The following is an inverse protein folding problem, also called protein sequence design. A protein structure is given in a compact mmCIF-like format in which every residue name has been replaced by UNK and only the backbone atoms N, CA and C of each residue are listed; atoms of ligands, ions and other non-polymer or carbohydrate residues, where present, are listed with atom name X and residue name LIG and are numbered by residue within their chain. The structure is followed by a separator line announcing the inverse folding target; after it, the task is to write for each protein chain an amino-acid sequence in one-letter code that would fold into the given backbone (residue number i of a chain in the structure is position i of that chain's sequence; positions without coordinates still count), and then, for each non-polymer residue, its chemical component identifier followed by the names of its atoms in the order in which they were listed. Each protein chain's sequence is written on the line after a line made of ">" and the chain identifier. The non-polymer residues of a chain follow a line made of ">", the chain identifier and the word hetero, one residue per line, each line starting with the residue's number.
data_IF_249866359896
#
_entry.id   IF_249866359896
#
_cell.length_a   1.000
_cell.length_b   1.000
_cell.length_c   1.000
_cell.angle_alpha   90.00
_cell.angle_beta   90.00
_cell.angle_gamma   90.00
#
_symmetry.space_group_name_H-M   'P 1'
#
loop_
_entity.id
_entity.type
_entity.pdbx_description
1 polymer ?
#
# COMPACT_ATOMS: atom_id res chain seq x y z
N UNK A 1 -19.77 -4.61 -7.93
CA UNK A 1 -18.77 -4.64 -7.27
C UNK A 1 -18.70 -4.94 -5.75
N UNK A 2 -18.88 -6.47 -4.85
CA UNK A 2 -19.00 -5.89 -3.29
C UNK A 2 -17.47 -5.87 -3.12
N UNK A 3 -16.80 -4.84 -1.85
CA UNK A 3 -15.43 -4.93 -1.38
C UNK A 3 -15.81 -5.65 -0.32
N UNK A 4 -15.10 -6.56 -0.71
CA UNK A 4 -15.00 -7.95 0.70
C UNK A 4 -13.81 -7.35 1.48
N UNK A 5 -13.12 -6.81 2.02
CA UNK A 5 -12.47 -6.53 2.64
C UNK A 5 -11.87 -7.33 3.65
N UNK A 6 -10.45 -8.10 2.53
CA UNK A 6 -10.23 -9.10 3.98
C UNK A 6 -8.64 -8.67 4.20
N UNK A 7 -8.40 -8.98 5.20
CA UNK A 7 -7.27 -7.83 5.46
C UNK A 7 -6.39 -9.28 6.46
N UNK A 8 -5.31 -9.36 5.99
CA UNK A 8 -4.50 -10.18 7.27
C UNK A 8 -3.04 -9.77 6.70
N UNK A 9 -2.18 -9.60 8.08
CA UNK A 9 -1.38 -9.16 8.39
C UNK A 9 0.01 -10.21 9.13
N UNK A 10 0.67 -10.45 8.78
CA UNK A 10 1.61 -11.36 9.00
C UNK A 10 2.77 -10.74 9.71
N UNK A 11 2.78 -10.63 11.19
CA UNK A 11 2.80 -10.10 12.03
C UNK A 11 1.98 -9.64 13.46
N UNK A 12 2.33 -9.57 14.32
CA UNK A 12 1.35 -9.36 15.22
C UNK A 12 1.15 -7.87 15.33
N UNK A 13 -0.23 -7.61 15.09
CA UNK A 13 -1.24 -6.67 15.73
C UNK A 13 -2.07 -5.55 14.37
N UNK A 14 -3.25 -4.94 14.52
CA UNK A 14 -3.82 -4.74 13.61
C UNK A 14 -3.82 -3.61 12.68
N UNK A 15 -2.55 -3.00 12.90
CA UNK A 15 -2.22 -1.88 12.09
C UNK A 15 -0.94 -2.11 11.26
N UNK A 16 -1.18 -1.21 9.99
CA UNK A 16 0.26 -1.73 9.20
C UNK A 16 1.99 -0.83 10.12
N UNK A 17 1.58 -0.27 10.90
CA UNK A 17 2.92 0.29 11.71
C UNK A 17 4.16 -0.79 12.45
N UNK A 18 3.48 -1.79 12.12
CA UNK A 18 4.51 -2.95 12.83
C UNK A 18 4.36 -4.52 12.32
N UNK A 19 4.10 -4.39 11.14
CA UNK A 19 3.91 -5.92 10.38
C UNK A 19 5.18 -5.69 9.67
N UNK A 20 5.53 -7.22 9.22
CA UNK A 20 6.67 -7.48 8.45
C UNK A 20 6.33 -6.92 6.40
N UNK A 21 5.08 -7.14 6.76
CA UNK A 21 3.97 -7.56 5.34
C UNK A 21 2.86 -6.82 5.52
N UNK A 22 2.05 -6.89 4.52
CA UNK A 22 0.31 -6.71 4.46
C UNK A 22 0.12 -7.71 3.27
N UNK A 23 -1.14 -8.14 3.63
CA UNK A 23 -1.99 -9.19 2.16
C UNK A 23 -2.85 -8.59 2.70
N UNK A 24 -3.55 -7.62 1.37
CA UNK A 24 -5.12 -6.96 1.39
C UNK A 24 -5.99 -6.96 0.04
N UNK A 25 -7.16 -6.92 -0.01
CA UNK A 25 -7.70 -6.20 -1.35
C UNK A 25 -8.04 -4.97 -1.12
N UNK A 26 -7.73 -4.28 -0.24
CA UNK A 26 -8.41 -2.96 0.15
C UNK A 26 -7.40 -1.71 -0.77
N UNK A 27 -8.00 -1.10 -1.57
CA UNK A 27 -7.28 0.27 -2.17
C UNK A 27 -6.74 0.84 -1.11
N UNK A 28 -7.57 1.77 0.25
CA UNK A 28 -7.24 2.28 1.04
C UNK A 28 -5.74 1.84 1.66
N UNK A 29 -5.67 0.53 1.99
CA UNK A 29 -4.39 -0.02 2.68
C UNK A 29 -3.27 -0.34 1.78
N UNK A 30 -3.47 -0.04 0.41
CA UNK A 30 -2.60 -0.22 -0.60
C UNK A 30 -1.51 1.47 -0.33
N UNK A 31 -2.35 2.73 -0.32
CA UNK A 31 -2.04 3.63 0.00
C UNK A 31 -0.84 3.77 1.29
N UNK A 32 -2.35 3.74 2.29
CA UNK A 32 -1.39 3.35 4.10
C UNK A 32 -0.17 3.29 4.09
N UNK A 33 -0.12 1.54 3.18
CA UNK A 33 0.94 0.94 3.26
C UNK A 33 2.49 1.39 2.34
N UNK A 34 1.84 2.45 1.50
CA UNK A 34 2.67 2.85 0.65
C UNK A 34 3.69 3.68 1.38
N UNK A 35 2.24 4.69 2.02
CA UNK A 35 3.20 6.40 3.04
C UNK A 35 4.09 5.35 3.91
N UNK A 36 3.83 4.44 4.67
CA UNK A 36 4.49 3.29 5.77
C UNK A 36 5.65 2.84 4.86
N UNK A 37 5.33 2.37 3.71
CA UNK A 37 6.92 1.80 2.93
C UNK A 37 6.93 0.60 4.08
N UNK A 38 5.68 -0.33 4.11
CA UNK A 38 5.83 -1.19 4.35
C UNK A 38 4.87 -2.22 2.86
N UNK A 39 5.92 -3.80 2.88
CA UNK A 39 5.76 -4.04 1.35
C UNK A 39 3.91 -4.33 1.97
N UNK A 40 3.65 -4.81 0.70
CA UNK A 40 2.31 -5.06 0.18
C UNK A 40 2.02 -6.18 -0.73
N UNK A 41 0.92 -7.29 -0.48
CA UNK A 41 0.32 -7.74 -1.65
C UNK A 41 -0.97 -8.15 -1.73
N UNK A 42 -1.68 -7.22 -3.03
CA UNK A 42 -2.75 -7.07 -3.52
C UNK A 42 -3.52 -8.43 -3.80
N UNK A 43 -4.71 -9.26 -3.18
CA UNK A 43 -4.65 -10.23 -3.98
C UNK A 43 -6.22 -9.77 -4.41
N UNK A 44 -5.63 -9.12 -6.09
CA UNK A 44 -6.80 -8.77 -6.68
C UNK A 44 -5.71 -8.70 -8.48
N UNK A 45 -6.43 -8.94 -9.78
CA UNK A 45 -6.18 -9.02 -10.90
C UNK A 45 -5.46 -7.66 -11.28
N UNK A 46 -6.21 -6.27 -10.45
CA UNK A 46 -5.96 -5.69 -11.58
C UNK A 46 -5.78 -4.32 -9.41
N UNK A 47 -5.38 -3.02 -10.02
CA UNK A 47 -5.64 -1.98 -9.00
C UNK A 47 -6.15 -0.97 -8.96
N UNK A 48 -6.50 0.43 -9.12
CA UNK A 48 -6.91 1.62 -9.26
C UNK A 48 -5.82 2.39 -8.52
N UNK A 49 -4.44 2.11 -7.78
CA UNK A 49 -3.61 2.74 -7.43
C UNK A 49 -2.18 2.30 -7.65
N UNK A 50 -2.18 2.48 -8.98
CA UNK A 50 -1.29 2.10 -9.85
C UNK A 50 0.65 2.57 -9.25
N UNK A 51 0.17 3.65 -8.55
CA UNK A 51 1.39 4.31 -8.30
C UNK A 51 2.09 4.00 -6.63
N UNK A 52 1.85 2.50 -6.33
CA UNK A 52 1.72 1.85 -4.80
C UNK A 52 2.67 0.40 -5.67
N UNK A 53 2.35 0.27 -6.87
CA UNK A 53 3.31 -0.82 -7.40
C UNK A 53 4.61 -0.38 -8.01
N UNK A 54 4.08 0.69 -8.86
CA UNK A 54 5.62 1.51 -9.70
C UNK A 54 6.45 1.85 -8.18
N UNK A 55 6.38 2.21 -7.73
CA UNK A 55 6.90 2.44 -6.35
C UNK A 55 7.75 1.61 -5.62
N UNK A 56 7.29 0.11 -5.71
CA UNK A 56 7.63 -0.83 -5.31
C UNK A 56 7.27 -1.55 -3.94
N UNK A 57 6.31 -0.76 -3.21
CA UNK A 57 5.75 -0.77 -2.19
C UNK A 57 4.24 -2.52 -1.75
N UNK A 58 4.48 -1.93 -3.10
CA UNK A 58 3.05 -3.33 -3.24
C UNK A 58 3.41 -4.11 -4.27
N UNK A 59 2.82 -5.22 -4.27
CA UNK A 59 2.56 -6.24 -5.84
C UNK A 59 1.32 -6.77 -5.99
N UNK A 60 0.65 -7.04 -7.59
CA UNK A 60 -0.60 -7.47 -7.31
C UNK A 60 -0.44 -9.55 -7.05
N UNK A 61 -1.12 -10.08 -6.35
CA UNK A 61 -0.57 -11.15 -5.75
C UNK A 61 -1.94 -12.19 -6.25
N UNK A 62 -1.92 -13.35 -7.46
CA UNK A 62 -2.94 -14.38 -7.53
C UNK A 62 -2.89 -15.69 -6.19
N UNK A 63 -3.96 -16.38 -5.44
CA UNK A 63 -3.64 -16.61 -4.45
C UNK A 63 -2.81 -18.06 -4.52
N UNK A 64 -2.10 -18.53 -5.84
CA UNK A 64 -1.70 -19.18 -6.05
C UNK A 64 0.43 -19.19 -5.88
N UNK A 65 0.22 -17.92 -5.93
CA UNK A 65 1.38 -17.28 -5.69
C UNK A 65 1.88 -16.77 -4.36
N UNK A 66 1.03 -16.50 -4.01
CA UNK A 66 0.82 -16.08 -2.18
C UNK A 66 2.17 -16.18 -1.28
N UNK A 67 2.19 -17.76 -1.41
CA UNK A 67 3.91 -18.18 -0.67
C UNK A 67 4.79 -17.54 -1.62
N UNK A 68 4.70 -17.95 -2.60
CA UNK A 68 6.60 -17.27 -2.95
C UNK A 68 7.00 -16.27 -3.17
N UNK A 69 5.64 -15.32 -3.15
CA UNK A 69 5.82 -13.86 -2.92
C UNK A 69 6.01 -13.19 -1.74
N UNK A 70 5.36 -14.05 -0.67
CA UNK A 70 5.67 -13.83 0.58
C UNK A 70 6.85 -14.52 1.05
N UNK A 71 7.54 -15.33 0.67
CA UNK A 71 9.22 -15.64 1.01
C UNK A 71 9.83 -14.63 0.41
N UNK A 72 9.50 -14.47 -0.69
CA UNK A 72 10.46 -13.00 -1.41
C UNK A 72 10.54 -11.88 -0.39
N UNK A 73 9.60 -11.50 -0.09
CA UNK A 73 9.18 -10.48 1.04
C UNK A 73 10.32 -10.64 2.33
N UNK A 74 10.07 -11.57 2.92
CA UNK A 74 10.30 -12.09 3.89
C UNK A 74 12.12 -12.45 4.03
N UNK A 75 12.64 -12.78 2.85
CA UNK A 75 13.86 -12.99 2.60
C UNK A 75 14.71 -11.39 2.08
N UNK A 76 14.13 -10.64 1.97
CA UNK A 76 14.38 -9.14 1.96
C UNK A 76 14.92 -8.86 -0.09
N UNK A 77 13.73 -9.77 -0.67
CA UNK A 77 13.84 -9.62 -2.14
C UNK A 77 12.77 -8.56 -2.73
N UNK A 78 13.04 -7.23 -2.09
CA UNK A 78 11.80 -6.84 -2.56
C UNK A 78 12.41 -5.18 -3.06
N UNK A 79 11.66 -5.05 -4.43
CA UNK A 79 11.94 -3.43 -4.51
C UNK A 79 12.30 -2.63 -3.34
N UNK A 80 13.29 -1.43 -3.99
CA UNK A 80 13.28 -0.73 -3.11
C UNK A 80 12.80 0.32 -3.42
N UNK A 81 11.38 0.77 -2.00
CA UNK A 81 11.07 1.96 -2.52
C UNK A 81 11.37 3.38 -2.35
N UNK A 82 10.77 4.13 -3.34
CA UNK A 82 10.80 6.23 -2.96
C UNK A 82 10.19 6.30 -3.23
N UNK A 83 10.36 7.67 -2.38
CA UNK A 83 9.54 8.79 -1.80
C UNK A 83 8.88 9.36 -2.73
N UNK A 84 7.17 8.99 -2.47
CA UNK A 84 6.51 10.18 -3.70
C UNK A 84 6.03 11.32 -3.17
N UNK A 85 6.02 12.40 -4.44
CA UNK A 85 6.31 13.86 -4.09
C UNK A 85 4.74 13.90 -3.69
N UNK A 86 4.66 14.84 -2.96
CA UNK A 86 3.02 15.58 -2.49
C UNK A 86 2.50 14.43 -1.10
N UNK A 87 3.72 13.09 -1.17
CA UNK A 87 2.74 12.38 0.00
C UNK A 87 3.20 12.78 1.33
N UNK A 88 3.28 13.85 1.95
CA UNK A 88 3.61 14.67 3.00
C UNK A 88 2.65 15.28 3.91
N UNK A 89 1.86 14.66 4.09
CA UNK A 89 0.37 14.91 4.74
C UNK A 89 -0.05 16.05 4.81
N UNK A 90 0.36 17.28 4.16
CA UNK A 90 0.07 18.55 4.09
C UNK A 90 -1.21 18.72 2.83
N UNK A 91 -1.92 17.84 1.99
CA UNK A 91 -2.87 18.03 1.43
C UNK A 91 -4.40 18.84 1.50
N UNK A 92 -4.45 18.65 3.10
CA UNK A 92 -5.39 19.78 3.64
C UNK A 92 -5.11 21.03 3.42
N UNK A 93 -3.82 21.38 3.58
CA UNK A 93 -3.37 22.60 3.88
C UNK A 93 -3.24 23.42 2.83
N UNK A 94 -2.62 22.54 1.86
CA UNK A 94 -2.77 23.16 0.38
C UNK A 94 -3.83 23.47 -0.42
N UNK A 95 -4.88 22.48 0.06
CA UNK A 95 -6.25 22.56 -0.55
C UNK A 95 -7.52 24.04 0.13
N UNK A 96 -6.92 23.94 1.72
CA UNK A 96 -7.08 25.05 2.13
C UNK A 96 -6.77 27.16 1.39
N UNK A 97 -5.34 26.71 1.10
CA UNK A 97 -4.27 27.53 0.60
C UNK A 97 -5.10 28.18 -0.72
N UNK A 98 -5.51 26.81 -2.02
CA UNK A 98 -5.99 26.93 -2.74
C UNK A 98 -7.16 27.53 -3.01
N UNK A 99 -8.37 27.03 -2.45
CA UNK A 99 -9.80 27.78 -2.09
C UNK A 99 -9.55 29.11 -1.24
N UNK A 100 -8.82 30.06 -0.53
CA UNK A 100 -8.94 30.98 -0.45
C UNK A 100 -8.10 32.16 -1.27
N UNK A 101 -7.58 31.49 -2.00
CA UNK A 101 -7.07 31.61 -3.03
C UNK A 101 -8.03 32.43 -4.52
N UNK A 102 -9.11 31.61 -4.15
CA UNK A 102 -10.38 32.01 -5.37
C UNK A 102 -11.27 32.99 -5.16
N UNK A 103 -10.67 33.68 -3.92
CA UNK A 103 -12.48 34.19 -2.95
C UNK A 103 -11.49 35.69 -3.41
#
# INVERSE_FOLDING_TARGET
>A
MQETNYHASVGHFSTPFNCRFVITDSGGIQEETTYLVNPCLTIRPNTERPITISQGTNQLCEVKDLEDKAEAIISGRIPQANKIEYWDGKTADRIVEFLRGLV
#
